data_IF_560272759229
#
_entry.id   IF_560272759229
#
_cell.length_a   1.000
_cell.length_b   1.000
_cell.length_c   1.000
_cell.angle_alpha   90.00
_cell.angle_beta   90.00
_cell.angle_gamma   90.00
#
_symmetry.space_group_name_H-M   'P 1'
#
loop_
_entity.id
_entity.type
_entity.pdbx_description
1 polymer ?
#
# COMPACT_ATOMS: atom_id res chain seq x y z
N UNK A 1 19.79 24.34 38.83
CA UNK A 1 19.89 24.49 38.31
C UNK A 1 20.42 23.53 37.74
N UNK A 2 19.99 22.18 37.52
CA UNK A 2 19.38 22.00 35.75
C UNK A 2 20.20 21.07 35.31
N UNK A 3 19.97 19.71 34.68
CA UNK A 3 18.56 18.97 34.42
C UNK A 3 19.16 17.37 34.37
N UNK A 4 17.59 16.82 34.44
CA UNK A 4 18.02 15.17 34.19
C UNK A 4 17.51 15.16 33.07
N UNK A 5 18.45 14.51 32.06
CA UNK A 5 18.13 14.11 30.90
C UNK A 5 18.00 12.68 30.69
N UNK A 6 16.94 12.21 31.13
CA UNK A 6 16.33 10.84 30.82
C UNK A 6 16.30 10.65 28.93
N UNK A 7 16.89 9.85 28.86
CA UNK A 7 17.32 9.12 28.01
C UNK A 7 16.04 8.15 27.18
N UNK A 8 15.00 8.67 26.77
CA UNK A 8 13.88 7.71 26.47
C UNK A 8 14.06 6.79 25.54
N UNK A 9 15.01 6.09 25.10
CA UNK A 9 14.98 5.14 23.85
C UNK A 9 13.26 4.45 24.01
N UNK A 10 12.45 4.37 23.01
CA UNK A 10 11.47 3.98 23.14
C UNK A 10 11.39 2.63 22.28
N UNK A 11 12.06 1.83 22.36
CA UNK A 11 11.91 0.35 21.99
C UNK A 11 11.16 -0.80 23.13
N UNK A 12 9.64 -0.29 23.14
CA UNK A 12 8.83 -1.08 23.98
C UNK A 12 8.53 -2.78 23.09
N UNK A 13 9.44 -3.38 23.84
CA UNK A 13 9.33 -4.97 23.53
C UNK A 13 8.28 -5.45 24.73
N UNK A 14 7.11 -5.39 24.33
CA UNK A 14 6.24 -6.13 24.92
C UNK A 14 6.44 -7.58 24.95
N UNK A 15 6.97 -7.58 26.54
CA UNK A 15 6.93 -9.18 27.02
C UNK A 15 5.82 -9.22 28.29
N UNK A 16 4.97 -10.08 28.25
CA UNK A 16 3.86 -10.39 29.27
C UNK A 16 2.55 -11.29 28.66
N UNK A 17 2.33 -12.45 28.98
CA UNK A 17 1.70 -13.52 28.45
C UNK A 17 0.30 -13.59 29.37
N UNK A 18 -0.81 -13.53 28.73
CA UNK A 18 -2.28 -13.58 29.00
C UNK A 18 -2.57 -14.95 27.79
N UNK A 19 -2.54 -16.18 28.51
CA UNK A 19 -3.36 -17.26 27.64
C UNK A 19 -4.80 -17.20 27.44
N UNK A 20 -5.14 -17.46 26.65
CA UNK A 20 -6.86 -17.43 25.65
C UNK A 20 -6.48 -16.68 24.80
N UNK A 21 -6.96 -16.88 23.56
CA UNK A 21 -6.92 -16.23 22.21
C UNK A 21 -5.46 -16.24 21.55
N UNK A 22 -4.85 -17.24 20.69
CA UNK A 22 -4.02 -16.60 19.81
C UNK A 22 -4.92 -15.92 18.95
N UNK A 23 -4.88 -14.62 19.06
CA UNK A 23 -4.56 -13.73 17.86
C UNK A 23 -3.09 -13.72 17.44
N UNK A 24 -3.13 -14.59 16.12
CA UNK A 24 -2.03 -14.51 15.67
C UNK A 24 -1.82 -12.98 15.26
N UNK A 25 -0.88 -12.77 15.63
CA UNK A 25 -0.12 -11.67 15.15
C UNK A 25 0.16 -11.71 14.03
N UNK A 26 -0.70 -11.46 13.02
CA UNK A 26 -0.80 -11.46 11.46
C UNK A 26 1.02 -10.84 11.31
N UNK A 27 1.65 -11.10 10.70
CA UNK A 27 3.03 -10.68 10.18
C UNK A 27 2.58 -9.20 9.51
N UNK A 28 2.29 -8.21 10.18
CA UNK A 28 2.05 -6.86 10.11
C UNK A 28 2.88 -6.08 9.20
N UNK A 29 3.76 -6.44 9.31
CA UNK A 29 5.27 -5.62 8.94
C UNK A 29 5.94 -6.44 7.62
N UNK A 30 5.57 -7.70 7.86
CA UNK A 30 6.37 -8.77 7.21
C UNK A 30 7.13 -9.41 6.25
N UNK A 31 6.02 -9.42 5.33
CA UNK A 31 5.96 -10.62 3.79
C UNK A 31 6.46 -9.54 3.06
N UNK A 32 5.39 -8.65 2.35
CA UNK A 32 5.70 -7.63 1.70
C UNK A 32 6.63 -6.58 1.85
N UNK A 33 6.73 -5.95 2.98
CA UNK A 33 7.51 -4.65 3.71
C UNK A 33 8.77 -5.92 3.89
N UNK A 34 9.39 -6.86 4.74
CA UNK A 34 10.04 -7.51 5.16
C UNK A 34 10.79 -7.95 3.38
N UNK A 35 9.96 -8.39 2.44
CA UNK A 35 10.93 -8.92 1.39
C UNK A 35 11.51 -7.53 0.64
N UNK A 36 11.54 -6.13 1.26
CA UNK A 36 11.98 -4.87 1.40
C UNK A 36 13.18 -4.77 1.72
N UNK A 37 13.00 -5.17 3.10
CA UNK A 37 13.97 -5.07 4.08
C UNK A 37 14.90 -6.15 4.55
N UNK A 38 14.98 -6.96 4.13
CA UNK A 38 16.20 -7.85 3.58
C UNK A 38 16.79 -7.89 2.68
N UNK A 39 16.49 -7.07 1.53
CA UNK A 39 17.47 -6.33 0.24
C UNK A 39 18.31 -5.22 1.00
N UNK A 40 18.25 -4.71 2.12
CA UNK A 40 18.88 -3.42 2.67
C UNK A 40 20.39 -4.86 3.56
N UNK A 41 20.43 -5.70 3.15
CA UNK A 41 21.69 -6.15 3.79
C UNK A 41 23.11 -5.31 3.62
N UNK A 42 23.88 -4.83 5.03
CA UNK A 42 24.18 -3.92 5.06
C UNK A 42 25.72 -4.98 4.60
N UNK A 43 26.07 -5.30 3.36
CA UNK A 43 27.67 -5.73 3.19
C UNK A 43 28.33 -4.60 3.31
N UNK A 44 29.04 -5.00 4.75
CA UNK A 44 30.17 -4.02 5.32
C UNK A 44 31.64 -4.55 3.89
N UNK A 45 32.09 -4.37 2.77
CA UNK A 45 32.99 -4.48 2.00
C UNK A 45 32.30 -3.48 0.90
N UNK A 46 33.91 -2.78 0.56
CA UNK A 46 34.65 -2.27 -0.43
C UNK A 46 33.93 -2.08 -2.04
N UNK A 47 34.15 -0.93 -2.48
CA UNK A 47 34.55 -0.39 -3.42
C UNK A 47 33.53 -0.70 -4.76
N UNK A 48 32.77 -0.80 -5.01
CA UNK A 48 31.19 -0.31 -6.20
C UNK A 48 30.23 0.20 -5.98
N UNK A 49 29.45 0.98 -7.26
CA UNK A 49 28.74 2.06 -7.41
C UNK A 49 27.22 1.24 -7.22
N UNK A 50 26.95 0.74 -6.22
CA UNK A 50 25.73 0.29 -5.93
C UNK A 50 24.59 1.27 -4.81
N UNK A 51 24.08 2.15 -6.13
CA UNK A 51 23.19 2.64 -5.65
C UNK A 51 22.02 1.76 -4.94
N UNK A 52 22.30 2.18 -3.54
CA UNK A 52 21.47 1.39 -2.33
C UNK A 52 20.05 2.50 -2.63
N UNK A 53 19.20 2.36 -3.54
CA UNK A 53 17.57 3.08 -3.60
C UNK A 53 16.99 2.76 -2.21
N UNK A 54 16.80 3.61 -1.73
CA UNK A 54 16.03 4.07 -0.34
C UNK A 54 14.55 3.89 -1.30
N UNK A 55 13.84 2.99 0.05
CA UNK A 55 12.29 2.48 -0.22
C UNK A 55 11.87 4.54 -0.40
N UNK A 56 10.89 4.30 -1.71
CA UNK A 56 10.53 5.15 -2.04
C UNK A 56 9.14 5.52 -2.33
N UNK A 57 7.96 5.87 -1.51
CA UNK A 57 6.47 5.27 -2.35
C UNK A 57 6.22 6.74 -2.63
N UNK A 58 4.74 6.71 -3.35
CA UNK A 58 3.99 8.04 -3.93
C UNK A 58 2.78 7.62 -2.92
N UNK A 59 1.90 8.44 -2.32
CA UNK A 59 0.86 8.97 -1.68
C UNK A 59 -0.34 8.54 -2.51
N UNK A 60 -1.45 8.22 -1.73
CA UNK A 60 -3.07 7.84 -2.91
C UNK A 60 -2.97 9.01 -3.91
N UNK A 61 -2.50 10.53 -2.94
CA UNK A 61 -3.09 11.59 -3.78
C UNK A 61 -2.19 12.12 -5.13
N UNK A 62 -0.87 11.68 -5.23
CA UNK A 62 -0.03 11.60 -5.88
C UNK A 62 -0.15 10.76 -7.20
N UNK A 63 -0.79 9.22 -7.10
CA UNK A 63 -0.91 8.17 -7.94
C UNK A 63 -2.61 9.29 -8.55
N UNK A 64 -3.01 9.32 -8.21
CA UNK A 64 -4.17 10.17 -8.76
C UNK A 64 -4.09 11.24 -9.45
N UNK A 65 -3.21 12.42 -9.28
CA UNK A 65 -3.32 13.46 -9.87
C UNK A 65 -1.75 13.55 -10.83
N UNK A 66 -0.69 12.75 -10.94
CA UNK A 66 0.56 12.78 -10.95
C UNK A 66 1.06 11.67 -11.84
N UNK A 67 0.57 10.57 -12.13
CA UNK A 67 1.45 9.39 -12.11
C UNK A 67 1.43 9.59 -13.95
N UNK A 68 2.22 10.07 -14.48
CA UNK A 68 2.52 10.69 -15.68
C UNK A 68 2.23 9.27 -16.65
N UNK A 69 2.26 8.35 -16.74
CA UNK A 69 1.80 6.76 -17.38
C UNK A 69 0.92 6.09 -15.95
N UNK A 70 0.47 6.07 -15.14
CA UNK A 70 -0.28 5.62 -14.30
C UNK A 70 -1.32 5.47 -14.43
N UNK A 71 -2.20 7.19 -14.58
CA UNK A 71 -3.40 7.27 -14.80
C UNK A 71 -4.10 6.93 -16.45
N UNK A 72 -3.19 6.70 -17.32
CA UNK A 72 -3.52 6.55 -18.59
C UNK A 72 -4.23 4.76 -18.53
N UNK A 73 -3.22 4.09 -17.82
CA UNK A 73 -2.84 2.67 -18.10
C UNK A 73 -4.06 2.33 -17.13
N UNK A 74 -4.84 3.20 -15.71
CA UNK A 74 -5.37 2.78 -14.83
C UNK A 74 -6.88 2.92 -14.89
N UNK A 75 -7.45 4.05 -15.90
CA UNK A 75 -7.94 4.57 -16.44
C UNK A 75 -9.59 3.12 -17.09
N UNK A 76 -8.83 2.11 -17.97
CA UNK A 76 -9.31 0.80 -18.31
C UNK A 76 -8.87 -0.50 -17.70
N UNK A 77 -8.24 -0.68 -16.58
CA UNK A 77 -8.07 -1.57 -15.89
C UNK A 77 -8.83 -1.60 -14.47
N UNK A 78 -9.94 -2.56 -14.64
CA UNK A 78 -10.77 -2.76 -13.49
C UNK A 78 -10.25 -3.14 -12.07
N UNK A 79 -10.57 -3.19 -11.04
CA UNK A 79 -10.20 -3.32 -9.85
C UNK A 79 -10.10 -4.81 -9.76
N UNK A 80 -11.69 -5.50 -10.18
CA UNK A 80 -11.40 -7.10 -10.08
C UNK A 80 -10.75 -7.52 -10.89
N UNK A 81 -10.20 -6.96 -12.06
CA UNK A 81 -9.19 -7.86 -12.98
C UNK A 81 -8.19 -7.94 -12.24
N UNK A 82 -7.79 -6.90 -11.87
CA UNK A 82 -6.37 -6.52 -10.89
C UNK A 82 -6.26 -8.07 -9.59
N UNK A 83 -7.02 -7.45 -8.81
CA UNK A 83 -7.43 -8.28 -7.58
C UNK A 83 -7.74 -9.38 -7.85
N UNK A 84 -8.60 -9.85 -8.93
CA UNK A 84 -9.18 -11.09 -9.01
C UNK A 84 -10.60 -11.10 -8.12
N UNK A 85 -11.27 -10.31 -7.50
CA UNK A 85 -11.98 -9.64 -6.59
C UNK A 85 -12.62 -8.33 -6.52
N UNK A 86 -13.83 -8.63 -6.01
CA UNK A 86 -14.56 -7.16 -5.63
C UNK A 86 -13.99 -6.41 -5.18
N UNK A 87 -14.49 -5.13 -4.62
CA UNK A 87 -14.30 -4.02 -3.84
C UNK A 87 -14.14 -4.82 -2.13
N UNK A 88 -13.91 -4.12 -1.30
CA UNK A 88 -13.85 -4.31 -0.38
C UNK A 88 -14.83 -3.07 0.37
N UNK A 89 -15.83 -3.79 0.96
CA UNK A 89 -16.47 -3.14 2.02
C UNK A 89 -18.11 -3.47 2.27
N UNK A 90 -18.93 -2.57 2.62
CA UNK A 90 -20.40 -3.13 2.67
C UNK A 90 -21.28 -2.21 1.74
N UNK A 91 -21.76 -2.51 0.65
CA UNK A 91 -23.02 -2.17 0.60
C UNK A 91 -23.52 -1.40 0.62
N UNK A 92 -23.93 0.15 0.25
CA UNK A 92 -24.90 1.10 0.62
C UNK A 92 -25.99 0.60 0.09
N UNK A 93 -27.13 0.59 0.78
CA UNK A 93 -28.50 0.41 0.95
C UNK A 93 -28.79 1.06 -0.58
N UNK A 94 -29.25 0.52 -1.85
CA UNK A 94 -29.69 0.69 -2.89
C UNK A 94 -28.02 0.53 -4.12
N UNK A 95 -27.29 0.37 -3.89
CA UNK A 95 -26.32 -0.15 -4.60
C UNK A 95 -26.26 -1.31 -4.42
N UNK A 96 -25.76 -2.16 -6.13
CA UNK A 96 -25.64 -3.39 -6.53
C UNK A 96 -24.28 -4.19 -6.32
N UNK A 97 -24.02 -5.05 -6.17
CA UNK A 97 -22.59 -5.57 -6.79
C UNK A 97 -22.21 -5.26 -7.90
N UNK A 98 -22.92 -5.73 -8.47
CA UNK A 98 -23.26 -5.32 -10.43
C UNK A 98 -22.75 -3.79 -10.94
N UNK A 99 -23.09 -3.17 -10.16
CA UNK A 99 -22.65 -1.75 -10.36
C UNK A 99 -21.28 -1.84 -10.16
N UNK A 100 -20.59 -2.35 -9.07
CA UNK A 100 -19.03 -2.18 -8.69
C UNK A 100 -18.39 -2.84 -9.76
N UNK A 101 -19.25 -4.05 -10.30
CA UNK A 101 -17.78 -5.22 -11.20
C UNK A 101 -17.05 -4.56 -12.34
N UNK A 102 -17.54 -3.56 -13.23
CA UNK A 102 -16.67 -2.63 -14.41
C UNK A 102 -16.02 -1.57 -13.27
N UNK A 103 -15.99 -1.32 -11.89
CA UNK A 103 -15.06 0.31 -11.34
C UNK A 103 -13.62 -0.38 -12.08
N UNK A 104 -12.95 0.91 -12.07
CA UNK A 104 -11.57 0.92 -12.15
C UNK A 104 -10.87 1.32 -11.37
N UNK A 105 -9.79 1.49 -11.63
CA UNK A 105 -8.47 1.20 -10.42
C UNK A 105 -8.46 2.88 -10.23
N UNK A 106 -8.84 3.85 -11.61
CA UNK A 106 -8.80 5.35 -11.77
C UNK A 106 -9.53 5.43 -10.61
N UNK A 107 -11.15 5.11 -11.28
CA UNK A 107 -12.26 5.52 -10.21
C UNK A 107 -12.02 5.12 -8.80
N UNK A 108 -11.64 3.94 -8.14
CA UNK A 108 -11.41 3.63 -6.99
C UNK A 108 -10.10 4.72 -5.72
N UNK A 109 -9.28 5.52 -6.93
CA UNK A 109 -8.83 6.76 -6.98
C UNK A 109 -9.07 7.52 -6.65
N UNK A 110 -10.52 8.31 -7.46
CA UNK A 110 -11.18 9.47 -7.18
C UNK A 110 -12.44 9.36 -6.87
N UNK A 111 -13.08 8.55 -6.26
CA UNK A 111 -14.00 8.31 -5.91
C UNK A 111 -13.50 7.70 -4.32
N UNK A 112 -12.14 7.34 -3.96
CA UNK A 112 -12.22 6.92 -2.46
C UNK A 112 -12.74 7.71 -1.29
N UNK A 113 -13.54 7.48 -0.72
CA UNK A 113 -14.26 8.16 0.58
C UNK A 113 -14.09 6.82 1.61
N UNK A 114 -13.95 6.81 2.79
CA UNK A 114 -14.28 6.19 3.97
C UNK A 114 -16.03 5.80 4.31
N UNK A 115 -15.86 4.67 4.15
CA UNK A 115 -16.90 3.73 5.08
C UNK A 115 -17.79 3.16 3.81
N UNK A 116 -18.73 2.95 3.26
CA UNK A 116 -19.44 2.25 2.83
C UNK A 116 -19.60 2.08 0.87
N UNK A 117 -19.64 1.46 0.46
CA UNK A 117 -19.30 1.28 -0.94
C UNK A 117 -20.94 1.60 -1.66
N UNK A 118 -20.54 2.93 -2.30
CA UNK A 118 -21.91 3.71 -2.97
C UNK A 118 -21.87 3.95 -4.37
N UNK A 119 -22.68 3.26 -4.78
CA UNK A 119 -22.84 4.34 -6.31
C UNK A 119 -24.28 5.01 -6.52
N UNK A 120 -24.31 5.87 -7.25
CA UNK A 120 -25.42 6.62 -7.71
C UNK A 120 -25.57 6.12 -9.43
N UNK A 121 -26.88 5.34 -8.96
CA UNK A 121 -27.20 4.90 -10.42
C UNK A 121 -28.17 6.03 -10.86
N UNK A 122 -28.79 6.78 -11.05
CA UNK A 122 -29.27 8.05 -11.74
C UNK A 122 -28.08 9.04 -12.66
N UNK A 123 -26.60 8.98 -11.54
CA UNK A 123 -26.35 9.52 -12.80
C UNK A 123 -25.15 8.37 -13.36
N UNK A 124 -25.31 6.96 -13.40
CA UNK A 124 -24.45 5.86 -13.86
C UNK A 124 -22.92 6.01 -13.60
N UNK A 125 -22.80 6.52 -12.43
CA UNK A 125 -21.43 6.69 -11.31
C UNK A 125 -21.00 6.35 -9.87
N UNK A 126 -19.91 5.78 -9.51
CA UNK A 126 -19.68 5.67 -8.18
C UNK A 126 -19.77 7.08 -7.44
N UNK A 127 -19.63 6.93 -6.21
CA UNK A 127 -20.18 8.25 -4.99
C UNK A 127 -18.98 7.67 -4.15
N UNK A 128 -19.01 6.40 -3.71
CA UNK A 128 -17.94 6.31 -2.47
C UNK A 128 -17.76 4.95 -2.90
N UNK A 129 -15.87 4.06 -3.12
CA UNK A 129 -15.22 3.42 -3.47
C UNK A 129 -14.40 3.01 -2.48
N UNK A 130 -13.91 4.05 -1.29
CA UNK A 130 -13.25 3.62 -0.35
C UNK A 130 -13.16 2.25 0.64
N UNK A 131 -13.95 1.92 0.87
CA UNK A 131 -14.67 0.93 1.71
C UNK A 131 -13.93 0.86 2.84
N UNK A 132 -14.06 0.16 3.75
CA UNK A 132 -13.75 1.00 5.12
C UNK A 132 -12.21 1.28 5.57
N UNK A 133 -12.21 2.35 6.07
CA UNK A 133 -11.35 3.59 6.39
C UNK A 133 -10.06 3.78 4.85
N UNK A 134 -10.75 3.96 3.86
CA UNK A 134 -10.40 3.92 2.85
C UNK A 134 -9.56 2.45 1.98
N UNK A 135 -9.92 1.33 2.59
CA UNK A 135 -8.68 0.17 2.09
C UNK A 135 -8.43 0.20 1.05
N UNK A 136 -9.35 0.25 -0.05
CA UNK A 136 -9.52 0.00 -1.55
C UNK A 136 -8.54 0.99 -1.89
N UNK A 137 -8.53 2.11 -1.59
CA UNK A 137 -7.76 3.63 -2.25
C UNK A 137 -6.02 3.30 -1.55
N UNK A 138 -5.55 2.46 -0.64
CA UNK A 138 -4.74 1.74 -0.42
C UNK A 138 -3.83 0.99 -1.32
N UNK A 139 -5.15 0.07 -1.70
CA UNK A 139 -4.53 -1.28 -2.39
C UNK A 139 -4.27 -0.91 -3.76
N UNK A 140 -5.15 0.42 -4.38
CA UNK A 140 -3.92 0.71 -5.68
C UNK A 140 -3.42 1.42 -5.52
N UNK A 141 -3.01 2.05 -4.31
CA UNK A 141 -1.59 2.65 -4.48
C UNK A 141 -0.53 2.00 -4.16
N UNK A 142 -0.43 1.27 -3.40
CA UNK A 142 0.01 0.26 -3.17
C UNK A 142 0.47 -0.88 -4.32
N UNK A 143 -0.17 -1.23 -5.39
CA UNK A 143 0.03 -1.69 -6.41
C UNK A 143 0.70 -1.26 -7.37
N UNK A 144 0.11 0.61 -7.44
CA UNK A 144 0.30 1.63 -8.28
C UNK A 144 2.08 1.49 -8.23
N UNK A 145 2.34 1.54 -6.75
CA UNK A 145 4.41 2.55 -6.46
C UNK A 145 4.79 0.51 -6.96
N UNK A 146 4.07 -0.76 -6.89
CA UNK A 146 4.91 -2.00 -7.02
C UNK A 146 5.20 -1.96 -8.54
N UNK A 147 4.43 -1.15 -9.34
CA UNK A 147 3.76 -1.28 -11.06
C UNK A 147 5.34 -0.06 -11.79
N UNK A 148 5.65 1.16 -10.51
CA UNK A 148 6.13 2.23 -11.62
C UNK A 148 7.47 2.10 -10.27
N UNK A 149 7.78 1.40 -9.68
CA UNK A 149 8.87 1.09 -8.91
C UNK A 149 10.21 1.28 -10.34
N UNK A 150 11.11 1.84 -9.56
CA UNK A 150 12.30 2.44 -10.84
C UNK A 150 12.42 3.37 -11.57
N UNK A 151 11.01 4.27 -11.46
CA UNK A 151 10.62 5.69 -12.24
C UNK A 151 9.46 6.33 -11.85
N UNK A 152 9.54 7.92 -11.95
CA UNK A 152 8.96 8.94 -11.03
C UNK A 152 8.94 8.86 -9.59
N UNK A 153 10.87 8.72 -9.13
CA UNK A 153 11.12 8.68 -7.58
C UNK A 153 10.30 7.86 -6.82
N UNK A 154 9.64 6.83 -7.79
CA UNK A 154 9.56 5.47 -6.88
C UNK A 154 10.41 4.75 -7.04
N UNK A 155 10.76 3.94 -5.77
CA UNK A 155 11.39 2.70 -4.92
C UNK A 155 10.82 1.90 -4.88
N UNK A 156 10.07 1.02 -5.00
CA UNK A 156 9.16 -0.16 -4.19
C UNK A 156 9.61 -1.67 -5.00
N UNK A 157 10.49 -2.06 -4.98
CA UNK A 157 11.35 -3.43 -5.40
C UNK A 157 10.19 -4.82 -4.88
N UNK A 158 8.94 -4.67 -5.15
CA UNK A 158 8.49 -5.89 -4.67
C UNK A 158 8.35 -7.19 -5.44
N UNK A 159 8.44 -6.85 -6.80
CA UNK A 159 8.45 -7.61 -8.03
C UNK A 159 9.40 -7.88 -8.21
N UNK A 160 9.77 -8.91 -8.70
CA UNK A 160 11.01 -10.09 -9.56
C UNK A 160 11.63 -9.19 -10.48
N UNK A 161 11.24 -8.46 -11.31
CA UNK A 161 11.80 -7.23 -12.00
C UNK A 161 12.81 -7.04 -11.35
N UNK A 162 12.32 -5.99 -10.12
CA UNK A 162 12.77 -5.31 -9.30
C UNK A 162 13.74 -6.12 -8.24
N UNK A 163 13.86 -7.18 -8.17
CA UNK A 163 14.79 -7.84 -7.01
C UNK A 163 14.05 -8.03 -5.87
N UNK A 164 12.67 -8.20 -6.54
CA UNK A 164 11.05 -8.82 -4.96
C UNK A 164 11.47 -10.38 -4.84
N UNK A 165 9.76 -10.06 -4.17
CA UNK A 165 9.83 -11.99 -4.04
C UNK A 165 8.73 -12.17 -5.00
N UNK A 166 7.68 -11.24 -5.53
CA UNK A 166 6.59 -11.51 -5.98
C UNK A 166 7.13 -11.83 -7.62
N UNK A 167 6.38 -12.61 -8.49
CA UNK A 167 6.86 -13.10 -9.64
C UNK A 167 6.46 -12.03 -10.98
N UNK A 168 4.91 -11.85 -10.35
CA UNK A 168 4.02 -10.36 -11.24
C UNK A 168 3.56 -9.57 -10.44
N UNK A 169 3.39 -8.33 -10.84
CA UNK A 169 1.76 -7.20 -10.19
C UNK A 169 0.60 -7.72 -9.74
N UNK A 170 0.67 -8.83 -10.32
CA UNK A 170 -0.99 -9.66 -9.94
C UNK A 170 -0.41 -10.57 -8.83
N UNK A 171 0.26 -11.72 -9.19
CA UNK A 171 0.82 -12.00 -7.71
C UNK A 171 1.20 -11.22 -6.03
N UNK A 172 1.52 -10.07 -6.38
CA UNK A 172 1.85 -8.83 -5.41
C UNK A 172 -0.18 -8.69 -5.22
N UNK A 173 -0.47 -8.19 -5.85
CA UNK A 173 -2.20 -7.31 -5.58
C UNK A 173 -3.10 -8.60 -5.09
N UNK A 174 -2.72 -9.78 -4.94
CA UNK A 174 -3.78 -10.57 -4.63
C UNK A 174 -3.33 -11.06 -3.41
N UNK A 175 -2.26 -11.27 -3.14
CA UNK A 175 -1.39 -11.05 -1.73
C UNK A 175 -2.22 -10.15 -0.51
N UNK A 176 -1.63 -8.51 -1.61
CA UNK A 176 -2.43 -7.48 -0.61
C UNK A 176 -4.01 -7.31 0.00
N UNK A 177 -4.22 -8.16 -1.28
CA UNK A 177 -5.71 -7.96 -1.34
C UNK A 177 -6.08 -8.93 -0.06
N UNK A 178 -5.48 -10.36 -0.19
CA UNK A 178 -6.03 -11.04 1.05
C UNK A 178 -5.96 -11.18 2.32
N UNK A 179 -4.82 -9.98 2.49
CA UNK A 179 -4.13 -9.28 3.99
C UNK A 179 -5.56 -8.41 4.18
N UNK A 180 -5.37 -7.48 3.19
CA UNK A 180 -6.64 -6.32 3.40
C UNK A 180 -8.16 -7.04 3.24
N UNK A 181 -8.64 -7.67 3.24
CA UNK A 181 -10.03 -8.85 3.43
C UNK A 181 -9.91 -8.90 4.62
N UNK A 182 -8.76 -9.79 5.22
CA UNK A 182 -8.74 -10.40 6.62
C UNK A 182 -9.00 -9.34 7.90
N UNK A 183 -8.03 -8.32 7.47
CA UNK A 183 -8.17 -7.62 8.96
C UNK A 183 -8.20 -5.74 7.30
N UNK A 184 -8.70 -5.00 7.03
CA UNK A 184 -8.59 -3.77 6.84
C UNK A 184 -8.34 -2.82 7.35
N UNK A 185 -8.66 -2.41 7.93
CA UNK A 185 -8.04 -1.28 9.34
C UNK A 185 -7.13 -1.58 9.18
N UNK A 186 -6.16 -2.47 10.07
CA UNK A 186 -4.70 -2.89 10.01
C UNK A 186 -3.69 -2.56 9.01
N UNK A 187 -4.39 -3.41 7.45
CA UNK A 187 -3.76 -3.36 6.60
C UNK A 187 -3.99 -1.82 6.13
N UNK A 188 -4.59 -1.00 5.89
CA UNK A 188 -4.62 0.49 5.81
C UNK A 188 -3.80 1.43 6.51
N UNK A 189 -3.66 1.50 8.22
CA UNK A 189 -2.60 1.61 8.92
C UNK A 189 -1.49 1.25 8.68
N UNK A 190 -1.01 -0.04 8.71
CA UNK A 190 0.05 -0.06 7.79
C UNK A 190 0.86 0.73 6.32
N UNK A 191 -0.21 0.17 5.25
CA UNK A 191 0.16 1.33 3.91
C UNK A 191 0.12 2.27 3.78
N UNK A 192 -0.45 2.79 5.19
CA UNK A 192 -0.43 4.55 5.37
C UNK A 192 1.39 4.70 6.09
N UNK A 193 1.50 4.29 7.00
CA UNK A 193 2.54 4.52 8.03
C UNK A 193 3.73 3.74 6.76
N UNK A 194 3.88 3.24 5.95
CA UNK A 194 4.97 2.47 5.19
C UNK A 194 5.09 4.19 3.89
N UNK A 195 3.81 4.37 3.69
CA UNK A 195 3.92 4.97 2.78
C UNK A 195 4.55 6.98 2.99
N UNK A 196 3.81 6.97 4.48
CA UNK A 196 4.57 8.18 4.70
C UNK A 196 5.59 7.90 5.69
N UNK A 197 6.55 7.05 6.35
CA UNK A 197 7.42 7.08 6.63
C UNK A 197 8.59 6.89 5.17
N UNK A 198 8.47 6.65 4.51
CA UNK A 198 9.00 6.65 2.90
C UNK A 198 8.83 7.19 1.99
N UNK A 199 7.71 8.55 1.96
CA UNK A 199 7.28 9.46 1.42
C UNK A 199 8.46 9.73 0.13
N UNK A 200 8.46 9.36 -1.12
CA UNK A 200 9.03 10.00 -1.99
C UNK A 200 9.13 11.58 -2.42
N UNK A 201 9.93 12.13 -1.90
CA UNK A 201 10.00 13.49 -2.59
C UNK A 201 10.18 13.66 -3.52
N UNK A 202 10.20 14.96 -4.60
CA UNK A 202 10.84 15.28 -5.90
C UNK A 202 12.00 14.76 -6.07
N UNK A 203 13.35 14.35 -5.30
CA UNK A 203 14.22 14.31 -5.55
C UNK A 203 14.88 12.70 -4.99
N UNK A 204 15.37 12.00 -5.38
CA UNK A 204 15.88 10.77 -5.14
C UNK A 204 16.01 10.67 -3.48
N UNK A 205 15.56 9.94 -2.57
CA UNK A 205 16.67 10.41 -1.47
C UNK A 205 17.81 9.83 -1.29
N UNK A 206 18.42 10.88 -0.97
CA UNK A 206 19.71 10.38 -0.68
C UNK A 206 19.68 9.56 0.66
N UNK A 207 20.22 8.32 0.77
CA UNK A 207 20.00 7.43 2.03
C UNK A 207 21.17 8.11 3.21
N UNK A 208 20.39 8.91 4.38
CA UNK A 208 21.32 9.05 5.19
C UNK A 208 21.96 7.67 5.73
N UNK A 209 23.42 7.60 5.99
CA UNK A 209 23.98 6.64 6.64
C UNK A 209 24.12 6.93 8.49
#
# INVERSE_FOLDING_TARGET
MDSKQTNNSRRRILKGVVAGSAVASIPAKSVWASTVTTSVTTSGQGSGNLQTSCLALRSPGWVKNKGNGYSSYNSSLKFSDVFGFGLIGTLKSGTSADDLKNVTLQQVLDYGSAGNLEWNSKKNKPKSLGGTENVNRFLVTMYANACLSGSGGIWYPVLSSNGGSYHSAQDFAREIYNSAKLNPYEFKSQAESLINDNHANSYLPDCAI
#
